data_IF_113708364784
#
_entry.id   IF_113708364784
#
_cell.length_a   1.000
_cell.length_b   1.000
_cell.length_c   1.000
_cell.angle_alpha   90.00
_cell.angle_beta   90.00
_cell.angle_gamma   90.00
#
_symmetry.space_group_name_H-M   'P 1'
#
loop_
_entity.id
_entity.type
_entity.pdbx_description
1 polymer ?
#
# COMPACT_ATOMS: atom_id res chain seq x y z
N UNK A 1 -53.42 47.38 -33.14
CA UNK A 1 -52.67 45.82 -33.13
C UNK A 1 -51.51 45.49 -33.41
N UNK A 2 -50.79 45.45 -32.12
CA UNK A 2 -50.14 45.51 -31.91
C UNK A 2 -49.13 44.44 -32.79
N UNK A 3 -48.44 45.00 -33.42
CA UNK A 3 -47.04 44.01 -33.74
C UNK A 3 -46.08 43.29 -32.67
N UNK A 4 -46.35 42.12 -32.26
CA UNK A 4 -44.94 41.79 -31.80
C UNK A 4 -44.11 41.45 -32.52
N UNK A 5 -42.86 41.99 -32.60
CA UNK A 5 -41.50 42.12 -33.01
C UNK A 5 -40.50 40.57 -32.29
N UNK A 6 -41.16 39.61 -33.09
CA UNK A 6 -40.31 39.17 -32.76
C UNK A 6 -39.18 38.87 -33.51
N UNK A 7 -37.85 38.91 -32.45
CA UNK A 7 -35.92 39.06 -33.72
C UNK A 7 -36.35 37.52 -34.48
N UNK A 8 -36.65 37.60 -35.89
CA UNK A 8 -36.12 37.01 -37.00
C UNK A 8 -34.64 36.06 -36.44
N UNK A 9 -35.29 34.95 -36.15
CA UNK A 9 -34.18 33.98 -35.74
C UNK A 9 -33.74 33.48 -36.90
N UNK A 10 -32.71 34.14 -37.80
CA UNK A 10 -31.98 33.39 -39.11
C UNK A 10 -31.52 32.20 -38.76
N UNK A 11 -32.01 31.53 -39.58
CA UNK A 11 -31.30 29.87 -39.47
C UNK A 11 -29.92 29.98 -39.85
N UNK A 12 -29.46 30.93 -40.08
CA UNK A 12 -27.99 30.72 -40.42
C UNK A 12 -27.02 30.10 -39.86
N UNK A 13 -26.68 30.67 -38.32
CA UNK A 13 -26.14 30.43 -37.42
C UNK A 13 -26.29 28.84 -37.14
N UNK A 14 -27.49 27.75 -37.54
CA UNK A 14 -27.82 26.39 -37.86
C UNK A 14 -27.34 25.80 -38.65
N UNK A 15 -27.06 26.12 -39.54
CA UNK A 15 -26.50 25.36 -41.32
C UNK A 15 -24.78 25.86 -40.59
N UNK A 16 -24.11 26.55 -40.45
CA UNK A 16 -22.89 27.10 -40.19
C UNK A 16 -22.11 26.34 -39.20
N UNK A 17 -23.53 25.17 -37.89
CA UNK A 17 -22.83 24.89 -36.27
C UNK A 17 -22.70 23.20 -37.09
N UNK A 18 -23.73 23.38 -38.06
CA UNK A 18 -24.05 21.62 -38.58
C UNK A 18 -23.94 21.51 -39.67
N UNK A 19 -22.47 21.16 -40.51
CA UNK A 19 -22.43 20.86 -42.13
C UNK A 19 -23.15 19.56 -41.92
N UNK A 20 -23.47 18.36 -41.51
CA UNK A 20 -23.90 17.23 -41.68
C UNK A 20 -25.47 17.44 -42.21
N UNK A 21 -26.18 18.71 -41.60
CA UNK A 21 -27.73 18.34 -41.50
C UNK A 21 -28.46 19.79 -42.72
N UNK A 22 -29.06 18.60 -43.41
CA UNK A 22 -30.32 19.56 -44.20
C UNK A 22 -31.23 20.30 -43.50
N UNK A 23 -31.57 21.42 -43.33
CA UNK A 23 -32.26 22.04 -42.89
C UNK A 23 -33.59 23.10 -43.58
N UNK A 24 -34.32 22.68 -43.77
CA UNK A 24 -35.87 23.39 -44.31
C UNK A 24 -36.16 24.51 -43.27
N UNK A 25 -36.37 25.32 -43.58
CA UNK A 25 -37.55 26.62 -42.44
C UNK A 25 -38.57 27.09 -43.25
N UNK A 26 -39.54 27.47 -43.31
CA UNK A 26 -40.95 27.52 -44.39
C UNK A 26 -41.77 28.73 -43.22
N UNK A 27 -41.51 30.27 -43.40
CA UNK A 27 -42.85 30.79 -42.87
C UNK A 27 -43.35 31.40 -44.04
N UNK A 28 -45.01 32.04 -43.30
CA UNK A 28 -45.79 32.33 -44.15
C UNK A 28 -45.53 33.02 -45.64
N UNK A 29 -43.93 33.83 -45.71
CA UNK A 29 -44.25 34.80 -46.93
C UNK A 29 -42.56 34.18 -47.49
N UNK A 30 -41.71 33.40 -46.41
CA UNK A 30 -40.32 32.97 -47.47
C UNK A 30 -40.25 31.55 -46.71
N UNK A 31 -39.51 30.63 -47.68
CA UNK A 31 -38.68 29.21 -47.14
C UNK A 31 -37.72 29.58 -47.92
N UNK A 32 -36.30 28.90 -46.68
CA UNK A 32 -35.09 28.55 -46.82
C UNK A 32 -34.90 27.28 -46.81
N UNK A 33 -33.68 26.98 -47.64
CA UNK A 33 -33.55 25.55 -47.79
C UNK A 33 -31.64 25.66 -47.85
N UNK A 34 -31.15 24.63 -46.52
CA UNK A 34 -29.98 25.05 -46.67
C UNK A 34 -29.84 23.42 -46.80
N UNK A 35 -28.82 22.88 -47.89
CA UNK A 35 -28.20 21.33 -48.35
C UNK A 35 -27.08 21.31 -46.88
N UNK A 36 -27.24 19.91 -46.76
CA UNK A 36 -25.64 19.40 -46.23
C UNK A 36 -24.36 19.80 -46.92
N UNK A 37 -23.21 20.46 -45.82
CA UNK A 37 -22.28 20.71 -46.64
C UNK A 37 -21.27 19.62 -46.60
N UNK A 38 -21.56 18.08 -46.03
CA UNK A 38 -21.37 17.14 -46.46
C UNK A 38 -22.18 15.90 -46.72
N UNK A 39 -22.11 14.45 -46.98
CA UNK A 39 -22.55 13.71 -47.31
C UNK A 39 -21.71 12.04 -45.70
N UNK A 40 -20.68 13.10 -45.78
CA UNK A 40 -20.14 11.73 -44.42
C UNK A 40 -20.74 11.93 -43.57
N UNK A 41 -21.30 10.89 -42.59
CA UNK A 41 -21.79 10.95 -40.92
C UNK A 41 -20.32 11.60 -40.28
N UNK A 42 -20.94 12.07 -39.25
CA UNK A 42 -19.73 12.83 -38.58
C UNK A 42 -19.54 11.43 -37.49
N UNK A 43 -18.00 11.48 -37.43
CA UNK A 43 -17.81 10.44 -36.42
C UNK A 43 -18.62 10.02 -35.16
N UNK A 44 -18.25 8.75 -35.05
CA UNK A 44 -18.86 8.40 -33.74
C UNK A 44 -18.22 9.15 -32.69
N UNK A 45 -19.29 9.26 -31.51
CA UNK A 45 -18.63 10.02 -30.58
C UNK A 45 -17.85 8.95 -29.29
N UNK A 46 -16.69 9.02 -29.58
CA UNK A 46 -15.87 8.42 -28.44
C UNK A 46 -16.36 8.82 -26.83
N UNK A 47 -16.98 8.13 -25.85
CA UNK A 47 -16.70 8.40 -24.09
C UNK A 47 -15.78 8.95 -23.96
N UNK A 48 -15.27 10.32 -23.83
CA UNK A 48 -14.27 11.31 -22.92
C UNK A 48 -14.24 10.84 -21.20
N UNK A 49 -13.11 9.58 -21.08
CA UNK A 49 -12.78 9.55 -19.78
C UNK A 49 -12.57 10.39 -18.73
N UNK A 50 -13.26 10.76 -17.55
CA UNK A 50 -13.53 12.16 -17.12
C UNK A 50 -11.85 11.95 -16.13
N UNK A 51 -11.50 12.86 -16.09
CA UNK A 51 -10.41 13.40 -15.08
C UNK A 51 -10.75 13.44 -13.48
N UNK A 52 -10.26 12.53 -12.79
CA UNK A 52 -10.14 12.05 -11.39
C UNK A 52 -11.04 13.05 -10.36
N UNK A 53 -10.44 14.67 -10.42
CA UNK A 53 -10.75 15.44 -9.69
C UNK A 53 -12.37 15.79 -10.24
N UNK A 54 -12.52 15.55 -11.20
CA UNK A 54 -14.12 15.88 -11.78
C UNK A 54 -14.86 14.92 -11.21
N UNK A 55 -14.95 14.05 -10.74
CA UNK A 55 -15.80 12.46 -10.61
C UNK A 55 -15.88 13.16 -8.98
N UNK A 56 -17.96 12.85 -8.87
CA UNK A 56 -18.63 12.75 -7.58
C UNK A 56 -18.32 11.25 -7.34
N UNK A 57 -18.53 11.22 -6.15
CA UNK A 57 -18.88 9.63 -5.21
C UNK A 57 -19.99 8.77 -5.90
N UNK A 58 -20.88 9.61 -6.40
CA UNK A 58 -22.49 8.94 -7.08
C UNK A 58 -21.70 8.02 -8.64
N UNK A 59 -20.89 8.95 -9.39
CA UNK A 59 -20.18 8.74 -10.14
C UNK A 59 -19.44 7.40 -10.25
N UNK A 60 -18.72 7.43 -9.44
CA UNK A 60 -17.37 6.46 -9.09
C UNK A 60 -18.07 5.40 -8.71
N UNK A 61 -19.14 5.65 -8.06
CA UNK A 61 -20.12 3.75 -7.49
C UNK A 61 -20.51 3.45 -8.99
N UNK A 62 -21.07 4.09 -9.89
CA UNK A 62 -21.88 3.38 -11.03
C UNK A 62 -20.41 3.08 -12.05
N UNK A 63 -19.26 3.68 -12.06
CA UNK A 63 -18.00 3.29 -12.84
C UNK A 63 -17.59 2.13 -12.42
N UNK A 64 -17.35 1.78 -10.81
CA UNK A 64 -17.15 0.94 -10.09
C UNK A 64 -18.02 -0.76 -10.44
N UNK A 65 -19.49 -0.47 -10.47
CA UNK A 65 -20.40 -1.08 -11.00
C UNK A 65 -20.52 -1.51 -12.61
N UNK A 66 -19.83 -0.40 -13.49
CA UNK A 66 -20.01 -0.82 -14.90
C UNK A 66 -18.72 -1.31 -15.26
N UNK A 67 -17.94 -1.24 -14.69
CA UNK A 67 -15.98 -1.42 -15.37
C UNK A 67 -15.56 -3.03 -15.52
N UNK A 68 -15.30 -3.39 -16.12
CA UNK A 68 -14.82 -4.87 -16.74
C UNK A 68 -13.48 -5.20 -16.03
N UNK A 69 -12.77 -4.45 -15.20
CA UNK A 69 -11.68 -4.43 -14.87
C UNK A 69 -11.39 -5.21 -13.67
N UNK A 70 -10.73 -6.20 -13.82
CA UNK A 70 -10.71 -6.86 -12.52
C UNK A 70 -9.90 -6.49 -11.32
N UNK A 71 -9.15 -5.36 -11.40
CA UNK A 71 -8.43 -4.97 -10.35
C UNK A 71 -8.67 -3.54 -10.32
N UNK A 72 -7.98 -2.87 -9.16
CA UNK A 72 -8.38 -1.13 -8.63
C UNK A 72 -7.14 -0.67 -9.62
N UNK A 73 -5.71 -0.91 -10.05
CA UNK A 73 -4.88 -0.47 -10.59
C UNK A 73 -5.30 -0.93 -12.55
N UNK A 74 -6.14 -1.38 -12.76
CA UNK A 74 -6.73 -1.88 -13.96
C UNK A 74 -7.92 -0.12 -14.22
N UNK A 75 -8.63 -0.69 -12.85
CA UNK A 75 -10.15 0.39 -12.85
C UNK A 75 -9.23 2.04 -12.87
N UNK A 76 -8.41 2.45 -12.51
CA UNK A 76 -7.86 3.63 -12.42
C UNK A 76 -7.29 3.65 -13.65
N UNK A 77 -6.60 2.75 -14.65
CA UNK A 77 -6.32 3.32 -15.96
C UNK A 77 -7.22 3.35 -17.21
N UNK A 78 -8.41 2.30 -16.59
CA UNK A 78 -8.79 1.89 -18.01
C UNK A 78 -10.29 3.24 -18.00
N UNK A 79 -10.66 3.88 -16.86
CA UNK A 79 -11.54 4.81 -16.57
C UNK A 79 -11.42 6.39 -16.48
N UNK A 80 -10.21 6.58 -16.03
CA UNK A 80 -10.05 8.00 -15.74
C UNK A 80 -8.58 8.42 -16.96
N UNK A 81 -8.83 9.62 -17.46
CA UNK A 81 -8.01 10.36 -18.01
C UNK A 81 -6.48 10.47 -17.18
N UNK A 82 -5.59 10.48 -18.10
CA UNK A 82 -3.97 10.86 -17.23
C UNK A 82 -3.51 10.00 -16.41
N UNK A 83 -4.43 8.74 -16.10
CA UNK A 83 -3.83 8.20 -14.78
C UNK A 83 -3.32 6.75 -15.63
N UNK A 84 -2.14 6.97 -15.63
CA UNK A 84 -0.79 5.70 -15.96
C UNK A 84 -0.57 4.65 -15.24
N UNK A 85 -0.22 3.63 -14.93
CA UNK A 85 0.22 2.77 -14.11
C UNK A 85 1.03 2.89 -12.91
N UNK A 86 2.24 3.94 -13.60
CA UNK A 86 2.59 4.74 -12.25
C UNK A 86 1.85 5.33 -11.05
N UNK A 87 1.03 6.16 -11.86
CA UNK A 87 0.09 7.13 -10.98
C UNK A 87 -0.98 6.21 -10.10
N UNK A 88 -1.39 5.40 -11.06
CA UNK A 88 -2.55 4.20 -10.32
C UNK A 88 -1.94 3.41 -9.09
N UNK A 89 -0.42 2.77 -9.46
CA UNK A 89 0.52 2.33 -8.33
C UNK A 89 0.16 3.51 -7.34
N UNK A 90 0.87 4.39 -7.20
CA UNK A 90 1.16 5.69 -6.38
C UNK A 90 -0.22 5.78 -5.55
N UNK A 91 -1.29 6.24 -6.47
CA UNK A 91 -2.54 6.38 -5.30
C UNK A 91 -2.77 4.61 -4.63
N UNK A 92 -2.69 3.29 -5.13
CA UNK A 92 -2.90 2.36 -4.75
C UNK A 92 -2.04 2.43 -2.96
N UNK A 93 -0.62 2.55 -3.11
CA UNK A 93 0.13 2.62 -2.17
C UNK A 93 -0.16 3.98 -0.81
N UNK A 94 -0.21 4.96 -1.85
CA UNK A 94 -0.82 6.08 -0.84
C UNK A 94 -1.89 5.50 0.09
N UNK A 95 -2.96 4.73 -0.12
CA UNK A 95 -4.32 4.56 0.78
C UNK A 95 -3.48 3.37 1.22
N UNK A 96 -3.18 1.97 1.19
CA UNK A 96 -2.50 1.17 1.79
C UNK A 96 -1.87 1.69 2.89
N UNK A 97 -1.08 2.82 3.14
CA UNK A 97 -0.26 3.36 3.92
C UNK A 97 -0.85 4.30 4.83
N UNK A 98 -1.99 5.05 4.29
CA UNK A 98 -2.95 5.62 5.05
C UNK A 98 -3.71 4.81 5.86
N UNK A 99 -4.39 4.02 5.37
CA UNK A 99 -5.77 2.92 6.21
C UNK A 99 -5.23 1.45 6.77
N UNK A 100 -4.21 0.94 5.98
CA UNK A 100 -3.82 -0.44 6.60
C UNK A 100 -2.29 -0.37 7.07
N UNK A 101 -1.84 0.50 6.77
CA UNK A 101 -0.58 0.92 7.31
C UNK A 101 0.74 -0.42 7.01
N UNK A 102 1.51 -0.39 7.45
CA UNK A 102 2.88 -1.68 6.75
C UNK A 102 3.10 -1.88 8.23
N UNK A 103 3.93 -3.28 8.33
CA UNK A 103 4.30 -4.35 9.31
C UNK A 103 5.71 -3.85 9.05
N UNK A 104 6.33 -3.42 10.43
CA UNK A 104 7.92 -3.45 10.28
C UNK A 104 8.41 -4.81 10.44
N UNK A 105 9.71 -4.90 9.49
CA UNK A 105 9.88 -6.01 8.74
C UNK A 105 11.44 -6.12 10.34
N UNK A 106 11.67 -7.23 10.65
CA UNK A 106 12.77 -7.78 11.53
C UNK A 106 13.87 -8.28 10.89
N UNK A 107 14.96 -8.35 11.34
CA UNK A 107 16.21 -9.01 11.15
C UNK A 107 16.18 -10.34 11.68
N UNK A 108 16.20 -11.40 11.21
CA UNK A 108 16.60 -13.09 11.36
C UNK A 108 17.82 -13.22 12.41
N UNK A 109 17.54 -14.12 13.33
CA UNK A 109 18.43 -14.27 14.41
C UNK A 109 20.21 -14.51 13.68
N UNK A 110 20.24 -15.12 12.31
CA UNK A 110 21.98 -14.75 12.20
C UNK A 110 22.49 -13.87 12.41
N UNK A 111 21.53 -12.43 11.89
CA UNK A 111 22.39 -11.37 12.09
C UNK A 111 22.62 -10.48 13.90
N UNK A 112 21.80 -11.29 14.80
CA UNK A 112 21.93 -11.36 16.47
C UNK A 112 22.62 -12.15 16.59
N UNK A 113 22.79 -13.07 16.36
CA UNK A 113 24.23 -14.10 16.67
C UNK A 113 23.32 -15.54 17.75
N UNK A 114 22.25 -14.90 18.94
CA UNK A 114 22.10 -15.81 19.51
C UNK A 114 20.66 -16.80 19.89
N UNK A 115 20.11 -16.56 18.47
CA UNK A 115 18.95 -17.54 18.82
C UNK A 115 18.89 -18.30 18.22
N UNK A 116 17.85 -19.55 18.47
CA UNK A 116 18.17 -20.89 17.28
C UNK A 116 15.94 -21.43 17.05
N UNK A 117 16.15 -20.45 15.74
CA UNK A 117 14.95 -21.15 15.26
C UNK A 117 14.57 -22.12 14.94
N UNK A 118 15.80 -23.25 14.70
CA UNK A 118 15.46 -24.48 14.25
C UNK A 118 14.36 -25.48 15.24
N UNK A 119 15.61 -25.23 16.72
CA UNK A 119 15.15 -25.67 17.78
C UNK A 119 13.14 -25.13 17.96
N UNK A 120 13.16 -24.08 18.13
CA UNK A 120 11.87 -23.22 18.32
C UNK A 120 11.12 -23.68 17.77
N UNK A 121 11.25 -23.55 16.24
CA UNK A 121 10.04 -24.15 14.94
C UNK A 121 9.61 -25.96 15.44
N UNK A 122 10.97 -26.17 15.54
CA UNK A 122 10.91 -27.95 15.86
C UNK A 122 10.01 -28.46 16.89
N UNK A 123 10.42 -27.43 18.41
CA UNK A 123 9.62 -27.72 19.70
C UNK A 123 7.93 -26.99 19.29
N UNK A 124 7.63 -26.03 18.42
CA UNK A 124 5.92 -25.63 17.75
C UNK A 124 5.26 -26.70 17.08
N UNK A 125 6.32 -28.01 16.47
CA UNK A 125 5.67 -29.18 15.61
C UNK A 125 6.06 -30.06 15.85
N UNK A 126 6.38 -30.14 16.90
CA UNK A 126 6.95 -31.65 17.48
C UNK A 126 5.86 -32.80 17.58
N UNK A 127 4.66 -32.48 17.61
CA UNK A 127 3.20 -33.40 17.43
C UNK A 127 3.42 -34.67 15.42
N UNK A 128 4.42 -34.45 14.80
CA UNK A 128 4.92 -35.00 13.61
C UNK A 128 5.87 -35.79 13.66
N UNK A 129 5.99 -36.59 12.29
CA UNK A 129 7.13 -37.37 11.99
C UNK A 129 8.51 -36.52 12.87
N UNK A 130 9.41 -37.62 13.69
CA UNK A 130 10.57 -36.80 13.74
C UNK A 130 11.49 -36.30 12.28
N UNK A 131 11.20 -37.06 11.54
CA UNK A 131 11.93 -36.45 10.45
C UNK A 131 11.22 -35.08 9.57
N UNK A 132 9.75 -35.87 9.45
CA UNK A 132 9.13 -34.29 9.24
C UNK A 132 9.29 -32.84 10.17
N UNK A 133 9.36 -33.02 11.51
CA UNK A 133 9.30 -31.81 12.24
C UNK A 133 11.00 -31.44 11.82
N UNK A 134 12.11 -32.33 12.08
CA UNK A 134 13.64 -31.72 11.66
C UNK A 134 13.55 -31.08 10.15
N UNK A 135 13.17 -31.58 9.32
CA UNK A 135 13.13 -31.43 7.90
C UNK A 135 12.58 -29.57 8.03
N UNK A 136 11.68 -29.72 8.08
CA UNK A 136 10.56 -28.56 7.74
C UNK A 136 11.32 -27.24 9.18
N UNK A 137 11.60 -27.66 10.44
CA UNK A 137 12.55 -26.75 11.04
C UNK A 137 13.71 -26.14 10.76
N UNK A 138 14.51 -27.39 10.03
CA UNK A 138 16.03 -26.62 9.49
C UNK A 138 15.42 -25.69 7.85
N UNK A 139 14.49 -25.69 7.30
CA UNK A 139 14.38 -25.50 5.96
C UNK A 139 13.69 -23.60 6.12
N UNK A 140 13.26 -23.74 7.29
CA UNK A 140 12.43 -22.65 7.90
C UNK A 140 13.93 -21.79 8.37
N UNK A 141 14.36 -21.92 9.39
CA UNK A 141 15.94 -21.47 10.07
C UNK A 141 17.18 -21.02 8.67
N UNK A 142 17.24 -21.80 7.62
CA UNK A 142 17.54 -21.91 6.43
C UNK A 142 17.00 -20.25 5.65
N UNK A 143 16.48 -20.64 5.65
CA UNK A 143 15.30 -19.53 4.69
C UNK A 143 15.26 -18.31 5.11
N UNK A 144 15.04 -18.04 6.39
CA UNK A 144 15.16 -17.30 7.18
C UNK A 144 16.14 -16.11 7.42
N UNK A 145 17.55 -17.56 7.88
CA UNK A 145 18.94 -17.37 7.51
C UNK A 145 19.88 -16.69 6.49
N UNK A 146 18.96 -16.73 5.48
CA UNK A 146 19.61 -16.14 4.14
C UNK A 146 18.60 -14.66 3.62
N UNK A 147 17.69 -14.44 4.52
CA UNK A 147 17.08 -13.25 4.53
C UNK A 147 17.52 -11.54 5.83
N UNK A 148 17.89 -10.34 5.22
CA UNK A 148 18.33 -9.59 5.62
C UNK A 148 16.91 -9.24 6.62
N UNK A 149 15.66 -9.01 6.33
CA UNK A 149 15.00 -8.12 7.34
C UNK A 149 13.47 -8.97 6.24
N UNK A 150 12.55 -9.42 7.28
CA UNK A 150 11.17 -10.16 6.99
C UNK A 150 10.32 -9.74 7.73
N UNK A 151 8.79 -9.29 7.29
CA UNK A 151 7.85 -8.90 8.32
C UNK A 151 6.96 -10.50 8.46
N UNK A 152 6.07 -10.01 8.83
CA UNK A 152 5.34 -10.89 9.78
C UNK A 152 4.54 -11.73 8.42
N UNK A 153 3.76 -10.96 7.59
CA UNK A 153 3.25 -11.70 6.50
C UNK A 153 4.10 -12.59 5.71
N UNK A 154 4.99 -12.22 5.49
CA UNK A 154 6.15 -12.59 4.30
C UNK A 154 6.59 -14.05 5.26
N UNK A 155 6.52 -13.77 6.31
CA UNK A 155 7.19 -15.51 7.37
C UNK A 155 5.84 -16.23 7.22
N UNK A 156 4.67 -15.64 7.00
CA UNK A 156 3.54 -16.55 7.16
C UNK A 156 3.54 -17.43 5.76
N UNK A 157 3.81 -15.96 4.96
CA UNK A 157 3.61 -16.94 3.47
C UNK A 157 4.79 -18.34 3.31
N UNK A 158 5.41 -17.91 3.51
CA UNK A 158 6.85 -18.74 3.34
C UNK A 158 6.92 -19.69 4.82
N UNK A 159 5.95 -19.58 5.73
CA UNK A 159 5.84 -21.06 6.55
C UNK A 159 4.51 -21.87 6.02
N UNK A 160 3.67 -21.35 5.30
CA UNK A 160 3.26 -22.18 4.40
C UNK A 160 3.64 -22.86 3.31
N UNK A 161 4.70 -22.51 2.14
CA UNK A 161 4.94 -22.76 1.38
C UNK A 161 5.64 -24.11 1.68
N UNK A 162 6.54 -24.11 3.03
CA UNK A 162 7.67 -25.23 3.65
C UNK A 162 6.44 -25.83 3.90
N UNK A 163 5.54 -25.35 4.98
CA UNK A 163 4.62 -26.76 5.20
C UNK A 163 4.36 -27.47 3.92
N UNK A 164 3.61 -27.06 2.65
CA UNK A 164 3.43 -27.35 1.83
C UNK A 164 4.42 -28.61 1.21
N UNK A 165 5.54 -28.30 0.97
CA UNK A 165 6.66 -29.09 0.29
C UNK A 165 7.02 -30.27 1.39
N UNK A 166 7.02 -30.17 2.59
CA UNK A 166 7.02 -30.78 3.72
C UNK A 166 6.27 -31.76 3.44
N UNK A 167 4.74 -31.69 3.47
CA UNK A 167 3.60 -32.53 3.33
C UNK A 167 3.87 -33.57 2.20
N UNK A 168 4.03 -32.75 1.15
CA UNK A 168 4.26 -33.48 -0.34
C UNK A 168 5.48 -34.32 -0.17
N UNK A 169 6.50 -34.15 0.85
CA UNK A 169 8.42 -35.02 0.89
C UNK A 169 7.54 -36.39 1.72
N UNK A 170 6.75 -35.68 3.15
CA UNK A 170 6.92 -36.90 4.23
C UNK A 170 5.46 -37.28 4.30
N UNK A 171 4.37 -36.93 3.82
CA UNK A 171 3.30 -37.20 3.99
C UNK A 171 2.15 -37.27 5.22
N UNK A 172 2.84 -35.89 6.28
CA UNK A 172 2.99 -35.85 7.24
C UNK A 172 1.78 -34.84 6.92
N UNK A 173 0.30 -34.21 8.13
CA UNK A 173 -0.26 -33.10 7.39
C UNK A 173 0.05 -31.83 8.44
N UNK A 174 0.80 -30.70 8.28
CA UNK A 174 0.64 -29.62 9.26
C UNK A 174 -0.04 -28.67 8.61
N UNK A 175 -1.38 -28.98 9.67
CA UNK A 175 -2.80 -28.24 10.10
C UNK A 175 -2.66 -26.72 10.12
N UNK A 176 -3.46 -25.56 10.12
CA UNK A 176 -3.37 -24.27 10.01
C UNK A 176 -2.97 -24.07 11.29
N UNK A 177 -3.35 -24.34 12.29
CA UNK A 177 -2.77 -24.11 13.97
C UNK A 177 -1.09 -25.21 14.18
N UNK A 178 -0.78 -25.93 13.54
CA UNK A 178 0.73 -26.14 13.28
C UNK A 178 1.64 -25.03 12.60
N UNK A 179 1.01 -24.19 11.47
CA UNK A 179 1.48 -23.37 10.86
C UNK A 179 1.49 -22.07 11.82
N UNK A 180 0.44 -21.91 11.88
CA UNK A 180 0.76 -20.70 12.79
C UNK A 180 1.34 -20.97 14.49
N UNK A 181 1.16 -21.97 15.21
CA UNK A 181 2.57 -22.39 15.88
C UNK A 181 4.12 -22.49 15.59
N UNK A 182 4.06 -22.59 14.63
CA UNK A 182 5.66 -22.51 13.74
C UNK A 182 5.67 -21.12 13.68
N UNK A 183 4.80 -19.89 12.74
CA UNK A 183 5.58 -18.69 12.84
C UNK A 183 5.21 -17.74 13.87
N UNK A 184 4.19 -18.51 14.79
CA UNK A 184 4.43 -17.67 16.07
C UNK A 184 6.28 -17.90 16.65
N UNK A 185 6.43 -19.19 16.85
CA UNK A 185 7.55 -19.47 17.40
C UNK A 185 8.79 -18.83 16.48
N UNK A 186 8.82 -19.19 15.34
CA UNK A 186 9.94 -18.50 14.52
C UNK A 186 10.26 -16.98 14.92
N UNK A 187 8.88 -16.31 14.66
CA UNK A 187 8.80 -15.03 14.74
C UNK A 187 9.31 -14.26 16.44
N UNK A 188 8.64 -14.95 17.70
CA UNK A 188 9.08 -14.43 18.63
C UNK A 188 10.97 -14.86 18.59
N UNK A 189 11.18 -15.68 18.03
CA UNK A 189 12.93 -15.59 17.76
C UNK A 189 13.16 -14.61 17.21
N UNK A 190 12.78 -14.19 15.79
CA UNK A 190 13.35 -12.94 15.04
C UNK A 190 13.51 -11.53 15.81
N UNK A 191 12.18 -11.19 16.49
CA UNK A 191 12.41 -9.85 17.38
C UNK A 191 12.92 -9.71 18.49
N UNK A 192 13.70 -10.51 19.01
CA UNK A 192 14.26 -10.55 20.37
C UNK A 192 15.27 -9.39 20.58
N UNK A 193 15.72 -9.12 19.40
CA UNK A 193 16.49 -7.71 19.51
C UNK A 193 16.22 -6.62 19.17
N UNK A 194 14.77 -6.13 18.82
CA UNK A 194 14.15 -4.40 18.25
C UNK A 194 14.93 -3.84 18.86
N UNK A 195 15.55 -3.09 19.78
CA UNK A 195 16.64 -1.97 20.45
C UNK A 195 17.34 -1.78 19.77
N UNK A 196 18.45 -2.69 18.84
CA UNK A 196 19.35 -2.58 17.93
C UNK A 196 18.92 -2.29 16.51
N UNK A 197 17.91 -2.64 15.87
CA UNK A 197 17.48 -2.47 14.86
C UNK A 197 16.94 -0.94 14.88
N UNK A 198 16.49 -0.51 15.91
CA UNK A 198 15.71 1.18 16.09
C UNK A 198 16.74 1.52 16.53
N UNK A 199 18.45 1.21 17.26
CA UNK A 199 19.31 2.13 17.14
C UNK A 199 19.59 2.45 15.45
N UNK A 200 19.95 1.20 14.88
CA UNK A 200 20.43 1.53 13.23
C UNK A 200 19.38 3.04 12.70
N UNK A 201 18.44 2.65 13.27
CA UNK A 201 17.39 3.33 12.31
C UNK A 201 17.23 5.13 12.90
N UNK A 202 17.43 5.16 13.68
CA UNK A 202 18.16 6.07 15.04
C UNK A 202 19.26 6.50 14.42
N UNK A 203 19.57 6.18 14.13
CA UNK A 203 21.74 6.55 14.25
C UNK A 203 21.31 7.15 12.48
N UNK A 204 21.52 6.17 11.53
CA UNK A 204 21.52 6.48 10.29
C UNK A 204 20.30 7.77 9.83
N UNK A 205 19.59 7.96 10.78
CA UNK A 205 18.14 9.31 10.49
C UNK A 205 19.04 10.21 11.35
N UNK A 206 19.79 10.31 12.58
CA UNK A 206 20.38 11.63 12.76
C UNK A 206 21.60 11.98 12.61
N UNK A 207 21.68 13.02 11.36
CA UNK A 207 23.10 13.41 10.87
C UNK A 207 24.04 14.00 11.91
N UNK A 208 24.84 13.37 12.21
CA UNK A 208 26.17 13.52 13.16
C UNK A 208 26.00 14.67 14.24
N UNK A 209 26.53 14.29 15.50
CA UNK A 209 26.37 14.69 16.48
C UNK A 209 25.62 14.80 17.79
N UNK A 210 24.71 13.65 17.69
CA UNK A 210 24.18 13.63 18.81
C UNK A 210 24.43 12.14 19.98
N UNK A 211 24.68 12.69 21.09
CA UNK A 211 25.10 11.80 22.09
C UNK A 211 25.02 10.27 21.60
N UNK A 212 25.58 9.05 21.71
CA UNK A 212 25.46 7.78 21.30
C UNK A 212 24.00 7.54 22.51
N UNK A 213 24.02 7.85 23.77
CA UNK A 213 23.12 8.05 24.50
C UNK A 213 21.91 8.19 24.58
N UNK A 214 21.44 9.46 23.54
CA UNK A 214 20.55 9.76 23.14
C UNK A 214 19.74 9.10 22.10
N UNK A 215 20.35 8.47 21.28
CA UNK A 215 20.28 7.59 20.12
C UNK A 215 19.52 6.32 20.65
N UNK A 216 20.23 6.01 21.66
CA UNK A 216 20.04 4.42 22.34
C UNK A 216 18.62 4.43 23.24
N UNK A 217 18.67 5.80 23.82
CA UNK A 217 17.46 6.39 24.72
C UNK A 217 15.67 6.72 23.80
N UNK A 218 16.21 6.62 22.42
CA UNK A 218 14.83 7.39 21.57
C UNK A 218 14.57 5.57 20.75
N UNK A 219 15.81 4.91 20.77
CA UNK A 219 15.76 3.80 19.77
C UNK A 219 14.92 2.81 21.22
N UNK A 220 15.20 2.79 22.07
CA UNK A 220 15.10 2.06 23.22
C UNK A 220 13.63 1.75 23.33
N UNK A 221 13.23 3.52 23.21
CA UNK A 221 11.41 4.05 23.52
C UNK A 221 10.80 3.42 22.18
N UNK A 222 11.54 3.52 21.02
CA UNK A 222 10.54 2.76 19.68
C UNK A 222 10.45 1.48 19.63
N UNK A 223 11.82 1.20 20.64
CA UNK A 223 11.26 -0.98 20.91
C UNK A 223 10.68 -0.74 21.81
N UNK A 224 10.28 -0.36 22.34
CA UNK A 224 9.08 -0.80 23.36
C UNK A 224 8.00 -0.24 22.99
N UNK A 225 8.06 0.48 22.28
CA UNK A 225 6.05 0.88 21.72
C UNK A 225 5.91 -0.37 20.35
N UNK A 226 6.71 -0.75 19.64
CA UNK A 226 6.67 -2.48 18.95
C UNK A 226 6.18 -3.53 20.23
N UNK A 227 6.94 -3.72 21.18
CA UNK A 227 6.87 -4.27 22.06
C UNK A 227 5.35 -4.59 22.52
N UNK A 228 4.84 -2.78 23.26
CA UNK A 228 3.66 -3.25 23.74
C UNK A 228 2.86 -3.51 22.96
N UNK A 229 2.47 -3.67 21.67
CA UNK A 229 1.03 -4.05 20.96
C UNK A 229 1.01 -5.49 21.20
N UNK A 230 0.02 -5.84 21.41
CA UNK A 230 -0.96 -7.04 22.02
C UNK A 230 -0.35 -8.09 20.65
N UNK A 231 -0.73 -7.61 19.73
CA UNK A 231 -0.28 -8.38 18.20
C UNK A 231 1.16 -8.13 18.07
N UNK A 232 1.71 -9.11 17.76
CA UNK A 232 3.27 -9.48 17.69
C UNK A 232 3.39 -9.19 15.79
N UNK A 233 2.46 -8.75 14.94
CA UNK A 233 2.65 -7.86 14.03
C UNK A 233 3.57 -6.68 13.93
N UNK A 234 3.06 -5.31 14.76
CA UNK A 234 3.37 -4.40 14.91
C UNK A 234 2.96 -3.20 13.75
N UNK A 235 1.84 -2.86 13.10
CA UNK A 235 1.35 -2.81 11.94
C UNK A 235 0.94 -0.78 12.30
N UNK A 236 1.74 -0.22 11.42
CA UNK A 236 1.57 0.86 11.61
C UNK A 236 1.67 1.61 10.30
N UNK A 237 0.14 2.43 10.67
CA UNK A 237 0.34 3.57 9.12
C UNK A 237 1.56 4.71 9.75
N UNK A 238 1.69 5.36 8.24
CA UNK A 238 2.53 6.35 8.76
C UNK A 238 2.21 7.64 9.62
N UNK A 239 0.74 7.67 9.80
CA UNK A 239 0.58 9.20 10.45
C UNK A 239 0.73 8.75 12.30
N UNK A 240 0.31 7.08 12.21
CA UNK A 240 1.04 6.44 13.54
C UNK A 240 2.60 6.54 13.80
N UNK A 241 3.21 5.71 13.28
CA UNK A 241 4.74 6.09 13.22
C UNK A 241 5.17 7.88 13.01
N UNK A 242 4.86 8.21 12.98
CA UNK A 242 5.31 10.18 13.37
C UNK A 242 4.60 10.24 14.73
N UNK A 243 3.61 9.93 15.25
CA UNK A 243 3.21 10.01 16.51
C UNK A 243 3.89 9.59 17.49
N UNK A 244 4.46 8.28 17.05
CA UNK A 244 5.11 7.50 17.88
C UNK A 244 7.06 8.03 17.98
N UNK A 245 7.34 8.45 17.01
CA UNK A 245 8.15 9.11 16.69
C UNK A 245 8.33 10.06 17.59
N UNK A 246 7.58 11.16 17.67
CA UNK A 246 7.16 12.72 18.01
C UNK A 246 7.51 12.76 19.65
N UNK A 247 6.54 11.39 20.17
CA UNK A 247 6.19 11.38 21.17
C UNK A 247 7.92 10.88 22.25
N UNK A 248 8.32 9.65 21.28
CA UNK A 248 9.62 8.93 22.09
C UNK A 248 10.88 9.81 22.12
N UNK A 249 11.21 10.95 20.90
CA UNK A 249 11.39 11.86 20.94
C UNK A 249 11.79 13.22 22.12
N UNK A 250 9.86 13.10 22.58
CA UNK A 250 9.95 14.18 23.42
C UNK A 250 10.51 13.57 25.05
N UNK A 251 10.07 12.71 24.97
CA UNK A 251 10.20 11.85 26.04
C UNK A 251 12.02 11.69 26.73
N UNK A 252 12.55 11.51 25.15
CA UNK A 252 14.04 11.61 25.66
C UNK A 252 14.69 12.64 25.65
N UNK A 253 14.20 14.15 25.12
CA UNK A 253 14.77 15.18 24.86
C UNK A 253 14.71 15.73 26.94
N UNK A 254 13.13 15.30 27.55
CA UNK A 254 13.46 15.21 28.63
C UNK A 254 14.30 14.80 29.81
N UNK A 255 14.99 13.50 29.34
CA UNK A 255 15.83 12.79 29.89
C UNK A 255 17.35 13.29 29.59
N UNK A 256 17.38 12.97 28.17
CA UNK A 256 18.74 12.82 28.08
C UNK A 256 19.28 14.40 27.42
N UNK A 257 19.07 15.09 27.96
CA UNK A 257 19.70 16.82 27.28
C UNK A 257 19.69 17.39 26.08
N UNK A 258 19.33 16.10 24.95
CA UNK A 258 19.31 16.32 24.15
C UNK A 258 17.89 16.98 22.95
N UNK A 259 18.33 17.61 22.04
CA UNK A 259 17.26 17.88 20.63
C UNK A 259 17.15 16.78 19.80
N UNK A 260 16.01 16.55 19.38
CA UNK A 260 15.23 16.51 18.13
C UNK A 260 14.74 17.03 17.28
N UNK A 261 15.30 17.67 17.09
CA UNK A 261 14.55 18.89 15.78
C UNK A 261 13.40 18.11 14.79
N UNK A 262 12.91 18.88 14.35
CA UNK A 262 11.79 18.75 13.20
C UNK A 262 12.03 17.78 11.92
N UNK A 263 12.93 17.98 11.33
CA UNK A 263 14.25 17.45 10.63
C UNK A 263 14.91 15.77 11.06
N UNK A 264 14.89 16.06 11.84
CA UNK A 264 15.59 14.59 12.51
C UNK A 264 14.52 13.23 12.72
N UNK A 265 13.35 13.81 13.63
CA UNK A 265 12.03 13.30 13.51
C UNK A 265 11.89 12.72 12.60
N UNK A 266 11.97 13.79 11.45
CA UNK A 266 11.22 13.46 9.85
C UNK A 266 12.18 12.03 9.30
N UNK A 267 13.74 12.13 9.54
CA UNK A 267 14.18 11.44 9.04
C UNK A 267 14.09 9.68 9.25
N UNK A 268 13.71 9.83 10.98
CA UNK A 268 14.22 8.77 12.06
C UNK A 268 12.23 7.68 11.31
N UNK A 269 11.18 8.64 11.19
CA UNK A 269 9.94 8.17 10.34
C UNK A 269 10.30 8.40 9.03
N UNK A 270 10.86 8.49 8.33
CA UNK A 270 11.48 8.18 7.02
C UNK A 270 12.46 6.61 6.92
N UNK A 271 13.26 6.40 7.83
CA UNK A 271 13.79 5.42 8.10
C UNK A 271 13.60 4.31 8.77
N UNK A 272 12.50 4.19 9.46
CA UNK A 272 11.69 2.69 10.11
C UNK A 272 10.68 2.81 8.67
N UNK A 273 9.95 3.91 8.24
CA UNK A 273 9.21 3.39 7.41
C UNK A 273 9.91 2.66 5.63
N UNK A 274 11.13 3.40 5.43
CA UNK A 274 12.27 2.47 4.36
C UNK A 274 12.13 1.13 4.55
N UNK A 275 12.32 0.48 5.85
CA UNK A 275 12.65 -1.14 6.63
C UNK A 275 11.26 -1.68 7.03
N UNK A 276 10.04 -0.64 6.86
CA UNK A 276 8.66 -1.67 6.83
C UNK A 276 8.50 -2.41 6.08
N UNK A 277 7.77 -3.17 5.79
CA UNK A 277 7.16 -4.21 4.58
C UNK A 277 6.20 -4.30 4.20
N UNK A 278 5.88 -3.63 3.17
CA UNK A 278 4.05 -3.63 2.69
C UNK A 278 3.37 -4.72 2.73
N UNK A 279 2.00 -4.38 3.46
CA UNK A 279 1.10 -5.21 3.68
C UNK A 279 0.13 -6.25 2.64
N UNK A 280 0.38 -7.06 2.79
CA UNK A 280 -0.19 -7.76 1.92
C UNK A 280 -1.57 -7.67 0.60
N UNK A 281 -1.81 -7.75 -0.07
CA UNK A 281 -2.74 -7.51 -0.65
C UNK A 281 -4.41 -8.24 -0.04
#
# INVERSE_FOLDING_TARGET
VDRLWYPSVSPFPCAVVNPHARIEFEEPDESFKFERATDELPPETEEIRPHPHGVELGTLLKMLEATESYSLSGFLQAEFTRVGAKTAGSVLDNFRDRHFGREVAWRPPRAHGETDVEAAVGDAVANKSAEATSAFAEQVAEKLGDSERIAHAELVALVDELADDTEAKFGDTFGSTVRANAVEAAWAEICTDRSSDCYEFVDEATTSRKDDAAIEGLASRLADKFDDQEDTRNRLTREELRAFVDRSADATEEFDDATFGETARENVVEAVWEHAATVPD
#
